data_IF_416979364527
#
_entry.id   IF_416979364527
#
_cell.length_a   1.000
_cell.length_b   1.000
_cell.length_c   1.000
_cell.angle_alpha   90.00
_cell.angle_beta   90.00
_cell.angle_gamma   90.00
#
_symmetry.space_group_name_H-M   'P 1'
#
loop_
_entity.id
_entity.type
_entity.pdbx_description
1 polymer ?
#
# COMPACT_ATOMS: atom_id res chain seq x y z
N UNK A 1 11.26 -8.70 -14.41
CA UNK A 1 9.40 -9.03 -13.96
C UNK A 1 8.25 -8.32 -14.61
N UNK A 2 7.55 -8.81 -15.81
CA UNK A 2 6.10 -7.93 -15.92
C UNK A 2 5.55 -7.90 -14.92
N UNK A 3 4.55 -7.22 -15.00
CA UNK A 3 3.85 -6.84 -14.33
C UNK A 3 2.43 -7.21 -14.61
N UNK A 4 1.71 -7.88 -13.68
CA UNK A 4 -0.09 -8.29 -14.69
C UNK A 4 -0.67 -7.06 -14.74
N UNK A 5 -0.46 -6.56 -13.62
CA UNK A 5 -1.15 -4.73 -13.52
C UNK A 5 -0.03 -3.47 -13.87
N UNK A 6 -0.24 -2.98 -14.61
CA UNK A 6 0.94 -1.49 -14.49
C UNK A 6 1.15 -0.69 -13.09
N UNK A 7 2.01 -0.33 -13.18
CA UNK A 7 1.67 0.74 -12.06
C UNK A 7 1.45 2.11 -12.82
N UNK A 8 0.69 3.33 -11.94
CA UNK A 8 0.49 4.02 -12.31
C UNK A 8 0.82 5.53 -11.14
N UNK A 9 1.01 6.14 -11.72
CA UNK A 9 1.56 7.39 -10.86
C UNK A 9 0.23 8.16 -10.06
N UNK A 10 0.33 9.24 -9.13
CA UNK A 10 -0.97 9.66 -8.91
C UNK A 10 -0.37 11.38 -9.28
N UNK A 11 -1.44 12.05 -9.08
CA UNK A 11 -1.62 13.61 -9.31
C UNK A 11 -1.43 14.31 -8.31
N UNK A 12 -0.65 15.34 -7.87
CA UNK A 12 -1.21 16.22 -6.80
C UNK A 12 -1.77 17.21 -7.06
N UNK A 13 -2.64 17.21 -5.93
CA UNK A 13 -3.25 18.23 -5.86
C UNK A 13 -2.80 19.53 -5.12
N UNK A 14 -2.88 20.73 -6.08
CA UNK A 14 -1.86 22.31 -5.70
C UNK A 14 -2.39 22.31 -4.35
N UNK A 15 -3.84 22.68 -3.89
CA UNK A 15 -4.12 23.34 -3.13
C UNK A 15 -5.77 22.20 -2.79
N UNK A 16 -6.48 22.88 -1.42
CA UNK A 16 -7.74 22.86 -1.16
C UNK A 16 -9.00 23.07 -2.04
N UNK A 17 -8.80 24.05 -2.72
CA UNK A 17 -9.59 24.83 -3.45
C UNK A 17 -9.44 23.37 -4.69
N UNK A 18 -8.40 23.86 -5.28
CA UNK A 18 -8.68 22.02 -6.51
C UNK A 18 -8.84 20.63 -6.19
N UNK A 19 -9.27 20.56 -4.78
CA UNK A 19 -9.10 19.17 -4.31
C UNK A 19 -10.55 19.19 -4.37
N UNK A 20 -11.12 20.36 -3.97
CA UNK A 20 -12.99 20.78 -4.03
C UNK A 20 -13.50 20.69 -5.05
N UNK A 21 -12.78 21.71 -6.12
CA UNK A 21 -13.28 21.25 -7.28
C UNK A 21 -13.12 20.13 -8.19
N UNK A 22 -12.19 19.04 -8.12
CA UNK A 22 -12.19 17.77 -8.43
C UNK A 22 -12.89 16.48 -7.98
N UNK A 23 -12.93 17.02 -6.24
CA UNK A 23 -14.35 16.53 -5.67
C UNK A 23 -16.05 16.16 -5.74
N UNK A 24 -16.29 18.25 -6.77
CA UNK A 24 -17.51 17.95 -6.92
C UNK A 24 -18.20 17.17 -8.47
N UNK A 25 -17.69 16.79 -8.93
CA UNK A 25 -18.37 15.76 -9.71
C UNK A 25 -18.07 14.25 -9.80
N UNK A 26 -17.97 13.86 -8.28
CA UNK A 26 -17.54 12.61 -7.92
C UNK A 26 -18.36 12.30 -6.85
N UNK A 27 -18.76 10.86 -6.63
CA UNK A 27 -19.36 10.28 -5.28
C UNK A 27 -18.48 9.25 -5.21
N UNK A 28 -18.45 8.40 -4.15
CA UNK A 28 -17.73 7.59 -3.42
C UNK A 28 -16.07 7.64 -3.63
N UNK A 29 -15.64 8.48 -3.03
CA UNK A 29 -14.29 8.85 -2.50
C UNK A 29 -14.35 8.51 -1.53
N UNK A 30 -13.06 8.28 -1.13
CA UNK A 30 -11.74 7.59 -0.09
C UNK A 30 -10.62 8.36 -0.24
N UNK A 31 -10.16 8.52 0.71
CA UNK A 31 -8.93 8.82 1.53
C UNK A 31 -8.04 7.82 2.16
N UNK A 32 -7.21 7.53 1.65
CA UNK A 32 -6.03 6.75 2.50
C UNK A 32 -4.94 7.74 2.42
N UNK A 33 -3.99 7.18 3.60
CA UNK A 33 -2.63 7.66 4.03
C UNK A 33 -1.55 7.72 2.99
N UNK A 34 -0.68 8.95 2.34
CA UNK A 34 0.36 8.37 1.56
C UNK A 34 1.79 7.60 1.98
N UNK A 35 1.33 6.45 2.31
CA UNK A 35 2.56 5.76 2.79
C UNK A 35 3.63 6.04 1.85
N UNK A 36 5.01 6.35 2.68
CA UNK A 36 6.35 6.68 2.34
C UNK A 36 7.08 5.46 2.29
N UNK A 37 7.20 4.17 1.64
CA UNK A 37 8.35 3.17 0.93
C UNK A 37 8.76 3.11 -0.20
N UNK A 38 8.26 1.58 -0.54
CA UNK A 38 8.76 1.32 -1.93
C UNK A 38 7.31 0.59 -2.02
N UNK A 39 7.03 0.82 -3.39
CA UNK A 39 5.80 -0.13 -4.21
C UNK A 39 6.67 -1.34 -4.61
N UNK A 40 5.72 -2.19 -4.19
CA UNK A 40 5.06 -4.09 -4.76
C UNK A 40 4.26 -4.23 -5.03
N UNK A 41 4.50 -5.10 -5.94
CA UNK A 41 3.14 -5.69 -6.67
C UNK A 41 3.05 -7.13 -5.77
N UNK A 42 1.88 -8.13 -4.89
CA UNK A 42 1.76 -9.11 -4.44
C UNK A 42 0.90 -9.55 -5.36
N UNK A 43 1.37 -11.28 -5.90
CA UNK A 43 0.25 -12.18 -6.87
C UNK A 43 0.25 -13.09 -6.12
N UNK A 44 -1.19 -13.57 -5.22
CA UNK A 44 -1.44 -14.54 -4.93
C UNK A 44 -2.15 -15.62 -5.99
N UNK A 45 -1.65 -16.91 -6.09
CA UNK A 45 -2.45 -18.03 -6.70
C UNK A 45 -2.84 -19.35 -5.68
N UNK A 46 -3.88 -19.67 -6.18
CA UNK A 46 -4.50 -20.71 -4.93
C UNK A 46 -4.02 -20.69 -3.58
N UNK A 47 -4.15 -19.56 -2.98
CA UNK A 47 -4.22 -19.23 -1.80
C UNK A 47 -3.11 -18.81 -1.11
N UNK A 48 -1.82 -18.78 -2.03
CA UNK A 48 -0.46 -18.80 -1.92
C UNK A 48 -0.23 -17.22 -2.43
N UNK A 49 1.01 -16.75 -1.69
CA UNK A 49 1.72 -15.47 -1.86
C UNK A 49 2.70 -16.68 -3.06
N UNK A 50 2.16 -16.07 -4.16
CA UNK A 50 3.08 -16.27 -5.35
C UNK A 50 4.27 -15.92 -5.97
N UNK A 51 4.05 -14.26 -6.10
CA UNK A 51 4.99 -13.52 -6.38
C UNK A 51 5.25 -12.45 -5.80
N UNK A 52 5.97 -11.59 -5.88
CA UNK A 52 6.28 -10.36 -5.10
C UNK A 52 7.53 -9.19 -6.26
N UNK A 53 6.84 -8.42 -6.81
CA UNK A 53 7.41 -7.23 -7.93
C UNK A 53 7.90 -6.66 -7.34
N UNK A 54 8.92 -6.11 -7.09
CA UNK A 54 9.49 -4.55 -7.05
C UNK A 54 8.82 -3.61 -7.91
N UNK A 55 8.09 -2.13 -7.95
CA UNK A 55 7.75 -1.00 -8.84
C UNK A 55 8.57 -1.15 -9.86
N UNK A 56 9.89 -1.28 -10.10
CA UNK A 56 10.82 -0.90 -11.55
C UNK A 56 10.48 0.83 -12.25
N UNK A 57 9.88 0.33 -13.66
CA UNK A 57 9.15 0.93 -14.55
C UNK A 57 8.27 0.94 -14.65
N UNK A 58 7.19 0.89 -13.78
CA UNK A 58 5.81 0.63 -13.30
C UNK A 58 5.41 -0.94 -14.40
N UNK A 59 5.86 -0.80 -15.63
CA UNK A 59 5.74 -2.10 -16.22
C UNK A 59 6.40 -3.24 -16.05
N UNK A 60 7.76 -3.23 -15.96
CA UNK A 60 8.50 -4.37 -15.22
C UNK A 60 9.18 -3.98 -13.98
N UNK A 61 9.72 -4.77 -13.17
CA UNK A 61 10.19 -4.98 -11.84
C UNK A 61 11.42 -5.92 -11.85
N UNK A 62 11.67 -5.83 -10.56
CA UNK A 62 12.64 -6.89 -10.22
C UNK A 62 11.63 -8.18 -9.37
N UNK A 63 12.31 -9.19 -9.36
CA UNK A 63 11.87 -10.43 -8.07
C UNK A 63 12.21 -10.43 -7.03
N UNK A 64 11.34 -9.67 -6.00
CA UNK A 64 11.40 -9.72 -4.47
C UNK A 64 10.59 -10.96 -3.33
N UNK A 65 10.11 -11.46 -4.29
CA UNK A 65 9.53 -12.90 -4.01
C UNK A 65 10.20 -13.48 -2.48
N UNK A 66 10.80 -13.94 -2.72
CA UNK A 66 11.95 -14.51 -1.86
C UNK A 66 11.93 -13.61 -0.27
N UNK A 67 12.33 -12.27 -0.50
CA UNK A 67 12.97 -11.58 0.72
C UNK A 67 11.20 -11.31 1.33
N UNK A 68 10.26 -10.76 -0.06
CA UNK A 68 8.73 -10.55 0.66
C UNK A 68 8.52 -11.62 1.95
N UNK A 69 8.48 -13.10 1.11
CA UNK A 69 7.96 -13.67 2.10
C UNK A 69 8.67 -13.84 3.36
N UNK A 70 9.58 -13.20 3.43
CA UNK A 70 10.14 -13.44 5.23
C UNK A 70 9.88 -11.78 6.20
N UNK A 71 9.05 -10.72 5.49
CA UNK A 71 8.17 -9.75 5.92
C UNK A 71 7.08 -10.31 6.27
N UNK A 72 7.01 -10.57 7.98
CA UNK A 72 6.06 -11.15 8.60
C UNK A 72 4.88 -10.16 8.38
N UNK A 73 4.78 -8.96 8.09
CA UNK A 73 3.26 -8.24 7.80
C UNK A 73 2.72 -9.00 6.11
N UNK A 74 3.29 -9.39 5.50
CA UNK A 74 2.88 -9.97 4.40
C UNK A 74 2.56 -11.66 4.72
N UNK A 75 1.11 -11.60 4.09
CA UNK A 75 0.39 -13.04 4.75
C UNK A 75 1.02 -14.05 3.36
N UNK A 76 1.43 -15.36 3.85
CA UNK A 76 2.33 -15.91 2.93
C UNK A 76 0.96 -17.09 2.72
N UNK A 77 -0.28 -16.94 2.71
CA UNK A 77 -1.27 -17.82 2.55
C UNK A 77 -2.70 -16.93 2.71
N UNK A 78 -3.49 -17.16 2.09
CA UNK A 78 -4.72 -16.27 2.09
C UNK A 78 -6.32 -16.84 1.59
N UNK A 79 -7.26 -16.64 1.56
CA UNK A 79 -8.33 -17.23 1.20
C UNK A 79 -9.53 -16.23 0.80
N UNK A 80 -10.91 -17.03 0.36
CA UNK A 80 -11.69 -16.57 -0.71
C UNK A 80 -11.47 -15.80 -2.19
N UNK A 81 -11.81 -14.52 -1.77
CA UNK A 81 -12.16 -13.74 -2.94
C UNK A 81 -10.08 -13.33 -3.24
N UNK A 82 -9.75 -13.38 -2.56
CA UNK A 82 -7.51 -12.73 -2.53
C UNK A 82 -7.19 -13.91 -3.33
N UNK A 83 -7.68 -15.48 -2.88
CA UNK A 83 -6.79 -16.37 -3.61
C UNK A 83 -6.15 -16.41 -5.08
N UNK A 84 -6.72 -15.41 -5.58
CA UNK A 84 -6.51 -15.83 -6.60
C UNK A 84 -6.50 -13.79 -7.65
N UNK A 85 -5.49 -13.35 -6.62
CA UNK A 85 -5.92 -11.99 -6.78
C UNK A 85 -4.21 -11.17 -7.16
N UNK A 86 -3.89 -10.27 -7.61
CA UNK A 86 -3.45 -8.93 -7.66
C UNK A 86 -3.10 -7.63 -6.95
N UNK A 87 -2.40 -7.41 -6.02
CA UNK A 87 -2.61 -6.44 -5.12
C UNK A 87 -1.57 -5.64 -5.06
N UNK A 88 -1.70 -4.13 -4.95
CA UNK A 88 -0.95 -3.12 -5.63
C UNK A 88 -0.51 -2.40 -3.86
N UNK A 89 0.89 -2.18 -3.38
CA UNK A 89 0.81 -1.62 -2.10
C UNK A 89 1.92 -1.27 -2.15
N UNK A 90 2.77 -0.55 -0.59
CA UNK A 90 4.20 -0.30 -0.35
C UNK A 90 4.54 -0.98 0.83
N UNK A 91 5.94 -1.62 0.62
CA UNK A 91 6.57 -1.72 1.83
C UNK A 91 6.84 -0.42 2.77
N UNK A 92 6.88 -0.55 3.71
CA UNK A 92 7.01 0.66 4.37
C UNK A 92 8.12 0.40 5.86
N UNK A 93 9.07 0.99 6.81
CA UNK A 93 9.74 0.91 7.43
C UNK A 93 8.65 1.16 8.61
N UNK A 94 8.04 0.28 9.40
CA UNK A 94 7.28 0.68 10.90
C UNK A 94 8.20 1.52 12.02
N UNK A 95 7.81 2.61 12.42
CA UNK A 95 7.96 3.54 13.41
C UNK A 95 6.90 4.10 14.48
N UNK A 96 6.58 3.08 15.70
CA UNK A 96 5.93 3.46 16.46
C UNK A 96 6.66 4.71 16.97
N UNK A 97 5.13 5.65 16.92
CA UNK A 97 5.60 7.34 18.03
C UNK A 97 6.13 8.55 16.92
N UNK A 98 6.50 7.82 15.74
CA UNK A 98 7.50 9.03 14.77
C UNK A 98 6.45 10.03 14.34
N UNK A 99 6.28 11.16 14.11
CA UNK A 99 5.39 12.40 13.85
C UNK A 99 6.57 12.84 13.45
N UNK A 100 6.49 12.77 11.73
CA UNK A 100 7.15 13.33 10.82
C UNK A 100 7.69 14.99 10.79
N UNK A 101 6.36 15.18 11.25
CA UNK A 101 5.90 17.43 11.52
C UNK A 101 6.76 17.78 12.80
N UNK A 102 7.19 16.72 13.32
CA UNK A 102 7.71 17.25 14.78
C UNK A 102 9.51 16.87 15.21
N UNK A 103 9.59 15.85 14.15
CA UNK A 103 10.41 14.97 14.05
C UNK A 103 11.46 15.41 13.15
N UNK A 104 11.04 15.44 12.25
CA UNK A 104 11.58 15.40 10.67
C UNK A 104 11.51 13.94 9.99
N UNK A 105 12.06 14.29 8.85
CA UNK A 105 12.39 13.18 8.18
C UNK A 105 13.79 11.74 7.99
N UNK A 106 13.19 10.80 7.90
CA UNK A 106 13.83 9.68 8.84
C UNK A 106 14.84 8.63 7.53
N UNK A 107 14.25 9.25 6.27
CA UNK A 107 14.84 8.88 4.88
C UNK A 107 14.02 7.24 4.96
N UNK A 108 13.27 7.09 5.70
CA UNK A 108 12.54 5.95 5.64
C UNK A 108 12.63 4.97 4.08
N UNK A 109 12.15 5.73 2.83
CA UNK A 109 11.70 4.97 1.29
C UNK A 109 13.19 4.71 1.31
N UNK A 110 14.43 5.22 1.53
CA UNK A 110 16.08 4.69 0.86
C UNK A 110 16.13 3.55 1.99
N UNK A 111 15.92 3.75 3.07
CA UNK A 111 15.92 2.51 4.05
C UNK A 111 15.11 1.54 3.36
N UNK A 112 14.22 1.74 3.45
CA UNK A 112 13.28 -0.06 2.86
C UNK A 112 13.88 -0.50 1.55
N UNK A 113 14.02 1.08 0.40
CA UNK A 113 15.21 0.44 -0.89
C UNK A 113 16.09 -0.38 -0.65
N UNK A 114 17.17 0.14 0.39
CA UNK A 114 18.20 -0.42 0.74
C UNK A 114 18.42 -1.95 1.15
N UNK A 115 17.11 -1.92 2.09
CA UNK A 115 16.76 -3.39 2.86
C UNK A 115 16.60 -4.21 1.61
N UNK A 116 15.25 -3.98 0.79
CA UNK A 116 15.14 -5.10 -0.66
C UNK A 116 16.09 -5.16 -1.11
N UNK A 117 17.33 -4.46 -1.66
CA UNK A 117 18.08 -5.35 -2.29
C UNK A 117 19.68 -5.49 -2.04
N UNK A 118 19.67 -5.29 -0.48
CA UNK A 118 20.66 -6.51 -0.43
C UNK A 118 20.68 -8.51 -0.30
N UNK A 119 21.87 -8.83 -0.22
CA UNK A 119 22.12 -9.88 -0.30
C UNK A 119 21.41 -10.69 0.68
N UNK A 120 21.72 -10.21 2.32
CA UNK A 120 21.58 -10.75 3.36
C UNK A 120 19.88 -10.71 3.81
N UNK A 121 19.70 -11.88 4.48
CA UNK A 121 18.14 -11.28 5.48
C UNK A 121 18.45 -11.36 6.45
N UNK A 122 18.25 -9.68 6.51
CA UNK A 122 18.36 -9.17 7.73
C UNK A 122 17.33 -9.35 8.96
N UNK A 123 17.54 -9.53 10.60
CA UNK A 123 15.95 -9.54 11.36
C UNK A 123 15.45 -8.02 11.00
N UNK A 124 16.00 -7.17 10.75
CA UNK A 124 15.42 -6.22 9.83
C UNK A 124 14.31 -6.22 9.42
N UNK A 125 14.07 -7.31 8.45
CA UNK A 125 12.85 -7.25 7.93
C UNK A 125 11.66 -7.55 8.57
N UNK A 126 11.50 -7.52 10.04
CA UNK A 126 10.48 -7.53 10.96
C UNK A 126 9.84 -6.10 11.01
N UNK A 127 10.77 -5.22 10.82
CA UNK A 127 10.50 -3.84 11.25
C UNK A 127 9.70 -3.66 9.97
N UNK A 128 9.49 -4.36 8.75
CA UNK A 128 8.92 -3.37 7.49
C UNK A 128 7.49 -4.04 7.56
N UNK A 129 6.66 -2.63 6.90
CA UNK A 129 5.17 -3.04 7.17
C UNK A 129 4.66 -3.27 6.10
N UNK A 130 3.69 -3.47 5.35
CA UNK A 130 2.97 -3.57 4.09
C UNK A 130 1.60 -2.92 4.24
N UNK A 131 1.47 -1.89 3.56
CA UNK A 131 -0.37 -1.38 3.05
C UNK A 131 -0.34 -1.50 1.82
N UNK A 132 -1.48 -2.01 1.89
CA UNK A 132 -2.27 -2.58 0.41
C UNK A 132 -3.64 -1.24 -0.55
N UNK A 133 -3.10 -0.41 -1.23
CA UNK A 133 -3.89 0.77 -1.64
C UNK A 133 -4.48 0.44 -2.93
N UNK A 134 -4.25 -0.61 -3.56
CA UNK A 134 -5.21 -0.89 -4.52
C UNK A 134 -5.20 -2.36 -4.83
N UNK A 135 -6.36 -3.03 -5.22
CA UNK A 135 -6.65 -4.56 -6.12
C UNK A 135 -7.58 -4.07 -7.20
N UNK A 136 -6.60 -4.51 -7.71
CA UNK A 136 -7.53 -4.01 -9.65
C UNK A 136 -8.39 -4.97 -9.83
N UNK A 137 -8.48 -6.50 -9.30
CA UNK A 137 -9.79 -7.48 -9.23
C UNK A 137 -10.22 -7.70 -8.68
N UNK A 138 -10.53 -6.82 -7.59
CA UNK A 138 -11.12 -7.17 -6.15
C UNK A 138 -12.72 -7.05 -6.41
N UNK A 139 -13.57 -7.04 -5.62
CA UNK A 139 -14.85 -6.30 -5.37
C UNK A 139 -14.71 -5.14 -5.58
N UNK A 140 -16.02 -4.84 -6.36
CA UNK A 140 -16.56 -3.44 -6.80
C UNK A 140 -16.57 -2.74 -5.44
N UNK A 141 -17.31 -2.78 -4.24
CA UNK A 141 -17.46 -2.01 -3.06
C UNK A 141 -16.33 -1.78 -2.16
N UNK A 142 -15.82 -0.46 -2.34
CA UNK A 142 -14.96 -0.53 -1.40
C UNK A 142 -14.68 -1.15 -0.09
N UNK A 143 -15.81 -1.10 0.50
CA UNK A 143 -16.16 -1.64 2.25
C UNK A 143 -15.70 -3.37 1.95
N UNK A 144 -15.72 -3.94 0.56
CA UNK A 144 -15.62 -5.38 0.78
C UNK A 144 -14.49 -5.35 0.67
N UNK A 145 -13.90 -4.56 0.02
CA UNK A 145 -12.20 -4.87 -0.04
C UNK A 145 -11.62 -4.70 1.11
N UNK A 146 -11.66 -3.57 1.95
CA UNK A 146 -11.60 -3.41 3.36
C UNK A 146 -11.75 -4.56 4.09
N UNK A 147 -12.63 -5.08 3.93
CA UNK A 147 -12.98 -6.80 4.85
C UNK A 147 -12.16 -7.47 4.78
N UNK A 148 -12.52 -7.58 3.16
CA UNK A 148 -11.70 -9.21 2.55
C UNK A 148 -10.22 -8.77 3.07
N UNK A 149 -9.85 -7.72 2.67
CA UNK A 149 -7.84 -7.84 2.98
C UNK A 149 -7.87 -7.83 4.62
N UNK A 150 -8.80 -7.41 5.56
CA UNK A 150 -8.32 -6.94 6.63
C UNK A 150 -8.49 -8.71 7.40
N UNK A 151 -9.58 -9.27 6.64
CA UNK A 151 -9.69 -10.65 7.01
C UNK A 151 -8.21 -11.72 6.73
N UNK A 152 -7.79 -11.22 5.51
CA UNK A 152 -6.78 -12.09 5.03
C UNK A 152 -5.08 -11.28 5.82
N UNK A 153 -5.30 -10.68 6.77
CA UNK A 153 -4.71 -9.81 7.49
C UNK A 153 -3.68 -8.39 6.89
N UNK A 154 -4.16 -7.97 6.12
CA UNK A 154 -4.05 -6.61 5.49
C UNK A 154 -4.91 -5.55 6.49
N UNK A 155 -4.48 -5.59 8.09
CA UNK A 155 -5.55 -4.86 8.85
C UNK A 155 -5.42 -2.98 8.25
N UNK A 156 -4.35 -2.88 7.76
CA UNK A 156 -3.63 -1.32 7.90
C UNK A 156 -4.81 -0.62 7.02
N UNK A 157 -4.80 -1.43 5.69
CA UNK A 157 -5.60 -0.69 4.75
C UNK A 157 -7.51 -0.25 5.22
N UNK A 158 -7.79 -0.99 6.23
CA UNK A 158 -8.81 -0.42 6.57
C UNK A 158 -8.99 0.50 8.03
N UNK A 159 -8.09 0.12 8.10
CA UNK A 159 -7.73 0.81 9.86
C UNK A 159 -7.41 2.58 9.28
N UNK A 160 -6.81 2.68 7.83
CA UNK A 160 -6.62 3.92 7.07
C UNK A 160 -7.42 4.54 6.02
N UNK A 161 -8.30 3.20 5.47
CA UNK A 161 -9.04 3.84 4.29
C UNK A 161 -10.55 4.63 4.95
N UNK A 162 -10.89 5.83 4.74
CA UNK A 162 -11.87 6.46 5.20
C UNK A 162 -12.83 6.83 4.33
N UNK A 163 -14.15 6.83 4.22
CA UNK A 163 -15.06 7.17 3.17
C UNK A 163 -15.02 8.88 3.54
N UNK A 164 -14.86 9.75 2.47
CA UNK A 164 -15.17 11.28 2.62
C UNK A 164 -16.01 12.29 1.45
N UNK A 165 -16.70 12.97 1.60
CA UNK A 165 -17.23 13.50 0.47
C UNK A 165 -17.16 14.99 0.31
N UNK A 166 -16.02 15.46 1.22
CA UNK A 166 -15.86 16.80 0.39
C UNK A 166 -14.45 17.14 1.02
N UNK A 167 -13.78 18.30 0.91
CA UNK A 167 -12.29 18.55 0.74
C UNK A 167 -11.99 18.88 2.35
N UNK A 168 -13.21 19.41 3.68
CA UNK A 168 -12.70 19.59 5.04
C UNK A 168 -13.03 18.24 5.52
N UNK A 169 -13.32 16.92 5.42
CA UNK A 169 -13.37 15.80 5.70
C UNK A 169 -11.97 15.41 5.25
N UNK A 170 -11.33 15.30 3.86
CA UNK A 170 -10.21 14.80 3.60
C UNK A 170 -8.69 15.89 4.77
N UNK A 171 -9.44 17.05 4.79
CA UNK A 171 -8.10 17.87 5.95
C UNK A 171 -8.23 17.57 6.98
N UNK A 172 -9.58 16.73 7.72
CA UNK A 172 -9.98 16.77 9.33
C UNK A 172 -8.88 14.87 9.25
N UNK A 173 -9.20 14.08 8.26
CA UNK A 173 -8.34 13.11 7.96
C UNK A 173 -6.88 13.02 7.73
N UNK A 174 -6.63 13.84 6.94
CA UNK A 174 -4.99 14.08 7.36
C UNK A 174 -4.69 14.78 8.24
N UNK A 175 -5.13 15.68 9.37
CA UNK A 175 -4.67 16.71 10.51
C UNK A 175 -4.38 15.14 11.82
N UNK A 176 -5.48 14.36 11.67
CA UNK A 176 -5.64 13.25 12.53
C UNK A 176 -4.46 11.96 12.52
N UNK A 177 -4.34 12.36 11.49
CA UNK A 177 -2.81 11.36 10.75
C UNK A 177 -1.36 11.98 10.87
#
# INVERSE_FOLDING_TARGET
VIHPVAHTGVRKMADKIALSLWMRERSDLWVQPKVDGVAVTLVYRDGKLNKAISRGNGLKGEDWTQKVRLISAVPQTVSGPLANSTLQGEIFLKREGHIQQQMGGINARAKVAGLMMRQDDSDTLNSLGVFVWAWPDGPQLMSDRLKELATAGFTLTQTYTRAVKNADEVARVRNAW
#
